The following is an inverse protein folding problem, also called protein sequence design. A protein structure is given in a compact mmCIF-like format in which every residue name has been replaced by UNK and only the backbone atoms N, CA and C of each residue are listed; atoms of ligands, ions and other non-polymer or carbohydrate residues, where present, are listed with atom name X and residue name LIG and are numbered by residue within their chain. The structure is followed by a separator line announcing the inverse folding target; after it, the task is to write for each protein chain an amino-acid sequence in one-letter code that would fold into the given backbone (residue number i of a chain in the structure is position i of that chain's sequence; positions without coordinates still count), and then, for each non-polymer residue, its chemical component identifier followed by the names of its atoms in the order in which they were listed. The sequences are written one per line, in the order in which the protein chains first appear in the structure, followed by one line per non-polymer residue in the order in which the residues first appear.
data_IF_326542055519
#
_entry.id   IF_326542055519
#
_cell.length_a   1.000
_cell.length_b   1.000
_cell.length_c   1.000
_cell.angle_alpha   90.00
_cell.angle_beta   90.00
_cell.angle_gamma   90.00
#
_symmetry.space_group_name_H-M   'P 1'
#
loop_
_entity.id
_entity.type
_entity.pdbx_description
1 polymer ?
#
# COMPACT_ATOMS: atom_id res chain seq x y z
N UNK A 1 -3.40 3.35 -13.19
CA UNK A 1 -1.87 4.02 -12.51
C UNK A 1 -1.83 4.41 -10.99
N UNK A 2 -2.82 4.46 -10.24
CA UNK A 2 -3.19 4.71 -8.93
C UNK A 2 -2.60 3.39 -8.34
N UNK A 3 -2.65 2.02 -8.56
CA UNK A 3 -2.21 0.93 -7.86
C UNK A 3 -1.03 0.81 -8.23
N UNK A 4 -0.18 1.21 -9.16
CA UNK A 4 1.09 1.45 -9.43
C UNK A 4 1.94 2.29 -8.58
N UNK A 5 1.39 3.25 -8.86
CA UNK A 5 1.69 4.55 -7.92
C UNK A 5 2.01 4.12 -6.31
N UNK A 6 0.71 3.78 -5.43
CA UNK A 6 0.20 3.08 -4.12
C UNK A 6 1.60 2.03 -3.90
N UNK A 7 1.82 1.24 -4.83
CA UNK A 7 2.61 -0.23 -4.52
C UNK A 7 4.19 0.68 -4.62
N UNK A 8 4.30 1.30 -5.02
CA UNK A 8 5.63 1.68 -5.25
C UNK A 8 5.94 3.09 -4.00
N UNK A 9 4.90 3.73 -3.13
CA UNK A 9 5.04 4.39 -2.63
C UNK A 9 5.27 3.45 -0.90
N UNK A 10 4.69 2.48 -0.84
CA UNK A 10 4.41 1.49 0.01
C UNK A 10 5.78 0.57 -0.04
N UNK A 11 6.45 0.15 -1.11
CA UNK A 11 7.81 -0.21 -1.38
C UNK A 11 8.92 0.65 -1.18
N UNK A 12 8.50 2.48 -1.13
CA UNK A 12 9.37 3.06 -0.42
C UNK A 12 9.20 3.59 0.87
N UNK A 13 8.80 2.87 1.71
CA UNK A 13 8.31 3.00 3.27
C UNK A 13 9.32 1.75 3.74
N UNK A 14 10.46 2.07 4.60
CA UNK A 14 11.45 1.70 5.20
C UNK A 14 10.79 0.36 5.93
N UNK A 15 11.47 -1.11 5.61
CA UNK A 15 11.26 -2.35 6.19
C UNK A 15 10.12 -3.06 5.65
N UNK A 16 9.40 -2.23 4.22
CA UNK A 16 8.45 -3.25 3.40
C UNK A 16 8.46 -3.52 1.45
N UNK A 17 7.99 -4.02 1.00
CA UNK A 17 7.79 -4.27 0.09
C UNK A 17 6.56 -5.09 -0.54
N UNK A 18 6.34 -4.79 -2.01
CA UNK A 18 4.97 -5.42 -2.62
C UNK A 18 5.31 -6.43 -3.19
N UNK A 19 5.00 -7.72 -2.83
CA UNK A 19 5.28 -8.50 -4.00
C UNK A 19 4.29 -8.84 -5.08
N UNK A 20 3.29 -8.09 -5.18
CA UNK A 20 2.52 -8.85 -5.98
C UNK A 20 0.82 -7.70 -5.84
N UNK A 21 -0.06 -7.92 -6.96
CA UNK A 21 -1.33 -7.80 -6.48
C UNK A 21 -2.20 -8.46 -7.56
N UNK A 22 -3.20 -9.15 -6.45
CA UNK A 22 -4.16 -10.16 -7.04
C UNK A 22 -4.89 -9.52 -8.44
N UNK A 23 -5.38 -10.54 -9.21
CA UNK A 23 -5.84 -10.80 -10.81
C UNK A 23 -7.26 -10.27 -10.70
N UNK A 24 -8.20 -9.98 -9.34
CA UNK A 24 -9.29 -8.99 -9.36
C UNK A 24 -8.88 -7.41 -8.85
N UNK A 25 -7.42 -7.21 -8.54
CA UNK A 25 -6.94 -6.26 -8.02
C UNK A 25 -7.54 -5.16 -7.29
N UNK A 26 -7.94 -6.63 -5.87
CA UNK A 26 -8.67 -6.00 -4.75
C UNK A 26 -7.56 -5.88 -3.71
N UNK A 27 -6.18 -7.29 -3.82
CA UNK A 27 -5.95 -7.19 -3.06
C UNK A 27 -4.35 -6.84 -3.19
N UNK A 28 -3.43 -6.02 -3.01
CA UNK A 28 -1.78 -6.11 -2.61
C UNK A 28 -1.66 -7.32 -1.74
N UNK A 29 -0.15 -7.58 -2.02
CA UNK A 29 0.03 -8.53 -1.04
C UNK A 29 1.71 -7.67 -0.80
N UNK A 30 2.02 -7.78 1.10
CA UNK A 30 3.49 -7.02 0.93
C UNK A 30 3.74 -8.01 2.29
N UNK A 31 5.25 -7.58 1.94
CA UNK A 31 5.87 -7.92 2.97
C UNK A 31 6.39 -7.11 4.18
N UNK A 32 6.21 -7.69 5.52
CA UNK A 32 6.86 -6.50 6.31
C UNK A 32 7.61 -7.17 7.12
N UNK A 33 8.96 -6.36 7.48
CA UNK A 33 9.90 -7.12 8.45
C UNK A 33 9.61 -6.78 9.80
N UNK A 34 9.08 -5.47 10.37
CA UNK A 34 8.90 -5.33 11.18
C UNK A 34 7.30 -4.73 11.44
N UNK A 35 6.30 -5.15 11.91
CA UNK A 35 4.98 -4.80 12.38
C UNK A 35 4.57 -5.17 14.12
N UNK A 36 3.91 -4.03 14.52
CA UNK A 36 3.32 -4.47 15.63
C UNK A 36 2.52 -5.30 15.54
N UNK A 37 1.00 -5.10 14.94
CA UNK A 37 0.06 -6.07 14.71
C UNK A 37 -0.51 -5.56 12.74
N UNK A 38 -0.85 -6.51 12.17
CA UNK A 38 -1.28 -6.54 10.86
C UNK A 38 -2.51 -5.62 10.47
N UNK A 39 -2.95 -5.38 11.43
CA UNK A 39 -4.47 -4.43 11.57
C UNK A 39 -3.85 -2.90 11.53
N UNK A 40 -3.21 -2.46 12.34
CA UNK A 40 -2.71 -1.69 12.64
C UNK A 40 -1.72 -1.09 11.08
N UNK A 41 -0.98 -1.83 10.97
CA UNK A 41 0.04 -1.69 9.40
C UNK A 41 -1.18 -1.14 7.96
N UNK A 42 -2.16 -2.25 8.10
CA UNK A 42 -3.29 -1.91 7.39
C UNK A 42 -3.85 -0.73 7.33
N UNK A 43 -4.20 0.09 8.39
CA UNK A 43 -5.16 1.48 8.60
C UNK A 43 -3.76 2.46 8.26
N UNK A 44 -2.60 2.12 8.91
CA UNK A 44 -1.51 3.07 8.17
C UNK A 44 -1.31 3.35 7.26
N UNK A 45 -1.37 2.49 6.57
CA UNK A 45 -0.97 2.43 4.77
C UNK A 45 -2.42 2.88 4.29
N UNK A 46 -3.70 2.61 4.46
CA UNK A 46 -5.06 3.15 3.77
C UNK A 46 -5.06 4.67 4.43
N UNK A 47 -4.85 4.93 5.72
CA UNK A 47 -5.26 6.34 5.95
C UNK A 47 -4.39 7.47 5.48
N UNK A 48 -2.63 6.66 5.13
CA UNK A 48 -1.75 7.74 4.89
C UNK A 48 -1.76 7.84 2.62
N UNK A 49 -1.54 6.42 2.81
CA UNK A 49 -1.07 6.79 1.02
C UNK A 49 -2.04 6.47 0.17
N UNK A 50 -2.87 5.32 0.65
CA UNK A 50 -4.01 5.10 -0.58
C UNK A 50 -5.06 6.27 0.12
N UNK A 51 -5.29 7.43 1.00
CA UNK A 51 -6.27 8.11 0.94
C UNK A 51 -5.21 9.66 -0.17
N UNK A 52 -3.70 9.59 -0.46
CA UNK A 52 -3.01 10.37 -1.09
C UNK A 52 -3.31 10.17 -2.46
N UNK A 53 -2.76 9.25 -2.80
CA UNK A 53 -2.97 8.65 -4.13
C UNK A 53 -4.83 8.61 -4.65
N UNK A 54 -5.80 8.15 -4.40
CA UNK A 54 -6.98 8.51 -4.27
C UNK A 54 -7.28 9.99 -4.57
N UNK A 55 -6.82 11.15 -4.13
CA UNK A 55 -7.13 12.09 -4.29
C UNK A 55 -6.60 12.99 -5.14
N UNK A 56 -5.34 12.36 -5.56
CA UNK A 56 -4.66 12.92 -6.38
C UNK A 56 -4.89 12.08 -8.13
N UNK A 57 -5.63 10.84 -8.06
CA UNK A 57 -6.07 10.14 -9.44
C UNK A 57 -7.54 10.85 -9.50
N UNK A 58 -8.60 11.37 -8.73
CA UNK A 58 -9.80 12.01 -8.53
C UNK A 58 -9.58 13.31 -9.40
N UNK A 59 -8.21 13.80 -9.48
CA UNK A 59 -8.10 15.20 -10.46
C UNK A 59 -7.39 14.74 -11.46
#
# INVERSE_FOLDING_TARGET
WQLVLLSNLITLTPGTVVLGISDDRKKIYIHSIDFSTKEEEIQNIKSSLEKVVRKVGEK
#
